data_IF_440617620506
#
_entry.id   IF_440617620506
#
_cell.length_a   1.000
_cell.length_b   1.000
_cell.length_c   1.000
_cell.angle_alpha   90.00
_cell.angle_beta   90.00
_cell.angle_gamma   90.00
#
_symmetry.space_group_name_H-M   'P 1'
#
loop_
_entity.id
_entity.type
_entity.pdbx_description
1 polymer ?
#
# COMPACT_ATOMS: atom_id res chain seq x y z
N UNK A 1 10.82 14.32 0.95
CA UNK A 1 10.34 13.41 0.45
C UNK A 1 10.44 12.15 -0.60
N UNK A 2 9.98 11.86 -0.15
CA UNK A 2 10.90 10.88 -1.42
C UNK A 2 9.61 10.05 -2.58
N UNK A 3 10.12 10.33 -3.63
CA UNK A 3 8.72 9.83 -4.34
C UNK A 3 8.30 8.63 -3.98
N UNK A 4 8.67 7.54 -3.03
CA UNK A 4 8.19 6.76 -2.96
C UNK A 4 7.12 6.60 -1.93
N UNK A 5 7.12 8.04 -1.20
CA UNK A 5 6.20 7.68 -0.66
C UNK A 5 4.77 8.37 -0.90
N UNK A 6 4.96 9.17 -1.99
CA UNK A 6 3.76 9.69 -2.69
C UNK A 6 3.24 8.60 -3.87
N UNK A 7 4.49 7.62 -4.21
CA UNK A 7 3.64 6.48 -4.91
C UNK A 7 3.42 5.36 -3.97
N UNK A 8 3.64 5.42 -3.10
CA UNK A 8 2.58 4.18 -1.65
C UNK A 8 1.37 5.07 -1.79
N UNK A 9 1.62 6.05 -1.37
CA UNK A 9 -0.17 7.11 -1.38
C UNK A 9 -0.68 6.70 -2.55
N UNK A 10 -0.37 7.10 -3.39
CA UNK A 10 -1.18 7.14 -4.75
C UNK A 10 -1.96 5.66 -4.92
N UNK A 11 -0.87 4.41 -4.47
CA UNK A 11 -1.07 3.42 -4.92
C UNK A 11 -2.30 2.99 -4.21
N UNK A 12 -2.11 3.59 -2.94
CA UNK A 12 -3.26 3.02 -1.78
C UNK A 12 -4.40 3.64 -2.08
N UNK A 13 -4.45 4.59 -2.77
CA UNK A 13 -5.31 5.49 -2.88
C UNK A 13 -6.34 4.52 -4.20
N UNK A 14 -5.83 4.31 -5.31
CA UNK A 14 -5.80 3.70 -6.35
C UNK A 14 -6.53 1.97 -6.02
N UNK A 15 -6.14 1.72 -5.34
CA UNK A 15 -6.68 0.48 -4.72
C UNK A 15 -8.15 0.44 -3.89
N UNK A 16 -8.17 1.68 -2.78
CA UNK A 16 -9.20 1.82 -2.26
C UNK A 16 -10.05 2.17 -2.94
N UNK A 17 -9.92 2.66 -4.17
CA UNK A 17 -11.04 3.14 -5.17
C UNK A 17 -11.25 2.36 -5.69
N UNK A 18 -10.49 1.45 -5.92
CA UNK A 18 -11.18 0.33 -6.92
C UNK A 18 -11.81 -1.44 -6.32
N UNK A 19 -10.92 -1.66 -5.09
CA UNK A 19 -11.66 -2.90 -3.92
C UNK A 19 -12.00 -2.49 -2.79
N UNK A 20 -12.23 -0.97 -2.55
CA UNK A 20 -12.65 -0.63 -0.94
C UNK A 20 -12.04 -1.38 -0.03
N UNK A 21 -12.50 -2.06 0.65
CA UNK A 21 -12.28 -2.82 1.78
C UNK A 21 -11.18 -3.91 1.97
N UNK A 22 -11.48 -4.73 0.37
CA UNK A 22 -10.28 -5.59 -0.03
C UNK A 22 -8.90 -5.00 -0.38
N UNK A 23 -8.86 -3.55 -0.29
CA UNK A 23 -7.41 -3.12 -0.84
C UNK A 23 -6.16 -3.62 0.02
N UNK A 24 -6.13 -3.94 1.64
CA UNK A 24 -5.41 -4.25 1.83
C UNK A 24 -5.19 -5.90 1.77
N UNK A 25 -5.81 -6.39 1.36
CA UNK A 25 -5.92 -7.29 0.96
C UNK A 25 -5.35 -8.20 -0.41
N UNK A 26 -5.31 -6.92 -1.00
CA UNK A 26 -4.77 -6.59 -2.57
C UNK A 26 -3.46 -6.64 -2.78
N UNK A 27 -3.48 -5.79 -1.43
CA UNK A 27 -1.50 -5.21 -1.16
C UNK A 27 -0.73 -6.28 -0.64
N UNK A 28 -1.31 -7.01 0.11
CA UNK A 28 -0.79 -8.14 0.56
C UNK A 28 -0.50 -9.29 -0.05
N UNK A 29 -1.65 -9.68 -1.18
CA UNK A 29 -1.28 -10.49 -2.32
C UNK A 29 0.09 -10.13 -3.08
N UNK A 30 0.25 -8.86 -3.21
CA UNK A 30 0.97 -7.98 -4.03
C UNK A 30 2.74 -8.56 -3.50
N UNK A 31 2.86 -7.84 -2.53
CA UNK A 31 3.84 -8.10 -1.58
C UNK A 31 4.52 -9.66 -1.41
N UNK A 32 3.35 -10.52 -1.00
CA UNK A 32 3.48 -11.93 -1.11
C UNK A 32 4.55 -12.31 -2.71
N UNK A 33 3.93 -11.63 -3.59
CA UNK A 33 3.94 -12.25 -4.73
C UNK A 33 5.18 -11.58 -5.26
N UNK A 34 5.91 -10.66 -4.66
CA UNK A 34 6.96 -9.47 -5.24
C UNK A 34 8.24 -10.28 -4.37
N UNK A 35 7.59 -11.05 -3.42
CA UNK A 35 9.18 -11.67 -2.00
C UNK A 35 8.83 -12.74 -2.82
N UNK A 36 8.53 -13.45 -3.42
CA UNK A 36 8.87 -15.10 -3.71
C UNK A 36 9.50 -14.17 -4.32
N UNK A 37 9.78 -13.28 -5.66
CA UNK A 37 10.14 -13.37 -6.98
C UNK A 37 11.74 -12.74 -6.72
N UNK A 38 11.91 -12.42 -5.29
CA UNK A 38 13.16 -11.71 -4.55
C UNK A 38 13.28 -10.08 -5.45
N UNK A 39 12.21 -9.82 -5.50
CA UNK A 39 12.15 -8.32 -5.61
C UNK A 39 12.16 -7.24 -4.57
N UNK A 40 13.35 -6.84 -3.95
CA UNK A 40 13.06 -6.15 -2.49
C UNK A 40 12.63 -4.85 -2.86
N UNK A 41 12.70 -4.40 -3.89
CA UNK A 41 12.65 -2.91 -4.39
C UNK A 41 11.15 -3.11 -3.91
N UNK A 42 10.00 -3.64 -4.97
CA UNK A 42 9.09 -3.85 -5.04
C UNK A 42 8.46 -4.18 -3.82
N UNK A 43 8.94 -5.15 -2.69
CA UNK A 43 8.54 -5.60 -1.58
C UNK A 43 8.44 -4.31 -1.05
N UNK A 44 10.01 -3.35 -0.67
CA UNK A 44 9.62 -2.50 0.04
C UNK A 44 8.49 -1.14 -0.34
N UNK A 45 8.27 -1.16 -1.45
CA UNK A 45 7.29 -0.27 -2.08
C UNK A 45 5.77 -0.53 -1.26
N UNK A 46 5.47 -2.32 -1.55
CA UNK A 46 3.83 -2.54 -1.30
C UNK A 46 4.08 -2.75 0.34
N UNK A 47 5.16 -2.84 0.94
CA UNK A 47 5.49 -2.46 2.71
C UNK A 47 4.35 -1.27 2.83
N UNK A 48 5.15 -0.70 2.04
CA UNK A 48 4.74 1.11 2.36
C UNK A 48 2.99 1.51 1.79
N UNK A 49 3.11 0.79 1.01
CA UNK A 49 1.31 0.36 0.67
C UNK A 49 0.46 0.27 1.89
N UNK A 50 1.13 -0.95 2.18
CA UNK A 50 0.09 -1.92 3.60
C UNK A 50 0.24 -0.97 4.95
N UNK A 51 1.10 -0.33 5.11
CA UNK A 51 1.12 0.60 5.69
C UNK A 51 0.14 1.95 5.83
N UNK A 52 0.26 2.75 4.56
CA UNK A 52 -0.58 3.57 4.22
C UNK A 52 -2.06 3.20 4.37
N UNK A 53 -2.49 1.94 3.89
CA UNK A 53 -3.90 0.99 4.14
C UNK A 53 -4.05 0.79 5.65
N UNK A 54 -3.27 0.70 6.77
CA UNK A 54 -3.73 0.05 7.68
C UNK A 54 -3.41 1.32 8.67
N UNK A 55 -2.93 2.76 7.90
CA UNK A 55 -3.12 3.71 8.55
C UNK A 55 -4.22 4.38 8.36
N UNK A 56 -4.84 4.08 7.48
CA UNK A 56 -6.36 4.71 7.14
C UNK A 56 -5.63 5.97 6.28
N UNK A 57 -6.46 6.92 5.33
CA UNK A 57 -5.96 7.48 4.57
C UNK A 57 -6.32 8.84 5.22
N UNK A 58 -7.11 8.81 6.75
CA UNK A 58 -7.32 10.05 6.79
C UNK A 58 -7.63 10.16 8.36
N UNK A 59 -6.25 9.98 9.07
CA UNK A 59 -6.29 10.05 10.44
C UNK A 59 -7.02 11.18 11.47
N UNK A 60 -7.21 11.99 10.76
CA UNK A 60 -8.01 13.09 11.38
C UNK A 60 -9.21 12.34 12.01
N UNK A 61 -9.94 11.46 11.30
CA UNK A 61 -11.31 11.94 11.41
C UNK A 61 -11.19 11.24 12.46
N UNK A 62 -10.35 10.08 13.07
CA UNK A 62 -10.51 10.20 14.66
C UNK A 62 -11.01 10.96 15.68
N UNK A 63 -10.73 12.19 15.60
CA UNK A 63 -10.62 13.08 16.54
C UNK A 63 -12.22 12.96 16.19
#
# INVERSE_FOLDING_TARGET
MSDQDTSARDAAMALLTQYGEDASVIATLRAAEVAAMGDVEALAHWDAVIAVLEDGPTPDQLN
#
